data_IF_075502039964
#
_entry.id   IF_075502039964
#
_cell.length_a   1.000
_cell.length_b   1.000
_cell.length_c   1.000
_cell.angle_alpha   90.00
_cell.angle_beta   90.00
_cell.angle_gamma   90.00
#
_symmetry.space_group_name_H-M   'P 1'
#
loop_
_entity.id
_entity.type
_entity.pdbx_description
1 polymer ?
#
# COMPACT_ATOMS: atom_id res chain seq x y z
N UNK A 1 -14.81 -2.33 15.80
CA UNK A 1 -13.82 -1.60 16.38
C UNK A 1 -12.46 -2.50 16.44
N UNK A 2 -11.34 -2.01 15.77
CA UNK A 2 -10.08 -3.19 15.56
C UNK A 2 -8.94 -1.99 16.26
N UNK A 3 -9.27 -1.89 17.40
CA UNK A 3 -8.38 -0.84 18.03
C UNK A 3 -7.10 -1.89 18.71
N UNK A 4 -5.99 -2.17 17.67
CA UNK A 4 -4.58 -2.28 18.27
C UNK A 4 -4.50 -1.31 19.11
N UNK A 5 -5.04 -2.02 20.48
CA UNK A 5 -4.32 -1.63 21.79
C UNK A 5 -2.87 -1.72 21.88
N UNK A 6 -2.68 0.03 22.31
CA UNK A 6 -1.21 -0.05 22.50
C UNK A 6 -0.80 -0.79 23.68
N UNK A 7 -0.62 -1.85 23.66
CA UNK A 7 0.04 -2.56 24.79
C UNK A 7 1.44 -2.53 24.44
N UNK A 8 1.78 -1.99 25.54
CA UNK A 8 3.27 -1.73 26.06
C UNK A 8 4.00 -3.15 25.78
N UNK A 9 4.70 -3.09 24.76
CA UNK A 9 5.34 -4.73 24.14
C UNK A 9 6.60 -4.14 22.70
N UNK A 10 6.86 -4.93 22.69
CA UNK A 10 8.24 -4.85 21.71
C UNK A 10 7.77 -4.58 20.59
N UNK A 11 8.36 -4.19 18.93
CA UNK A 11 8.06 -4.12 17.78
C UNK A 11 7.16 -5.44 17.04
N UNK A 12 8.55 -6.30 17.59
CA UNK A 12 7.89 -7.98 16.97
C UNK A 12 6.73 -8.53 18.12
N UNK A 13 6.19 -8.43 19.17
CA UNK A 13 4.91 -8.57 20.14
C UNK A 13 3.98 -7.90 19.14
N UNK A 14 4.24 -6.76 18.58
CA UNK A 14 2.86 -5.41 18.12
C UNK A 14 2.64 -5.94 16.51
N UNK A 15 3.94 -6.75 16.01
CA UNK A 15 3.73 -7.17 14.60
C UNK A 15 2.73 -8.74 14.29
N UNK A 16 3.49 -9.63 15.23
CA UNK A 16 2.77 -10.91 16.16
C UNK A 16 1.16 -11.03 15.94
N UNK A 17 1.04 -9.73 17.01
CA UNK A 17 -0.60 -9.63 17.57
C UNK A 17 -0.89 -9.26 15.97
N UNK A 18 -0.69 -8.39 15.40
CA UNK A 18 -1.26 -7.68 14.48
C UNK A 18 -1.56 -8.66 13.29
N UNK A 19 -0.69 -9.55 13.17
CA UNK A 19 -1.08 -11.10 12.21
C UNK A 19 -2.16 -12.12 12.76
N UNK A 20 -1.82 -11.97 13.99
CA UNK A 20 -2.85 -12.84 14.84
C UNK A 20 -4.32 -12.47 14.18
N UNK A 21 -4.61 -10.94 14.50
CA UNK A 21 -5.89 -10.24 15.03
C UNK A 21 -6.48 -9.95 13.03
N UNK A 22 -5.44 -9.75 12.05
CA UNK A 22 -5.55 -9.73 11.04
C UNK A 22 -6.35 -11.34 9.89
N UNK A 23 -5.51 -12.22 10.95
CA UNK A 23 -6.19 -13.38 9.79
C UNK A 23 -7.29 -13.78 9.49
N UNK A 24 -7.92 -13.65 10.52
CA UNK A 24 -9.38 -14.08 9.87
C UNK A 24 -10.21 -13.17 9.01
N UNK A 25 -9.61 -12.04 9.28
CA UNK A 25 -10.05 -11.16 8.03
C UNK A 25 -9.38 -11.77 6.44
N UNK A 26 -8.23 -11.64 6.83
CA UNK A 26 -7.24 -11.72 5.27
C UNK A 26 -7.75 -13.20 4.94
N UNK A 27 -8.10 -14.27 5.67
CA UNK A 27 -8.58 -15.80 4.87
C UNK A 27 -10.11 -15.45 4.69
N UNK A 28 -11.02 -14.99 4.90
CA UNK A 28 -12.39 -14.11 4.23
C UNK A 28 -12.30 -13.03 3.16
N UNK A 29 -11.64 -12.35 2.63
CA UNK A 29 -11.32 -11.92 1.47
C UNK A 29 -10.56 -12.73 0.80
N UNK A 30 -9.46 -13.49 0.96
CA UNK A 30 -8.82 -14.44 0.21
C UNK A 30 -9.57 -15.09 -0.66
N UNK A 31 -10.53 -16.10 0.01
CA UNK A 31 -11.47 -17.03 0.15
C UNK A 31 -12.35 -16.42 -1.44
N UNK A 32 -12.76 -14.77 -1.48
CA UNK A 32 -13.41 -13.96 -2.13
C UNK A 32 -12.54 -13.93 -3.50
N UNK A 33 -11.25 -13.95 -3.43
CA UNK A 33 -10.40 -13.63 -4.58
C UNK A 33 -10.52 -11.97 -4.47
N UNK A 34 -10.72 -11.22 -3.43
CA UNK A 34 -10.85 -9.78 -3.21
C UNK A 34 -9.46 -9.13 -2.53
N UNK A 35 -8.25 -9.68 -1.96
CA UNK A 35 -6.72 -9.63 -1.75
C UNK A 35 -6.01 -9.66 -2.96
N UNK A 36 -5.12 -8.10 -2.74
CA UNK A 36 -4.56 -7.94 -3.66
C UNK A 36 -3.28 -7.76 -3.33
N UNK A 37 -2.21 -8.73 -3.29
CA UNK A 37 -1.13 -8.71 -3.08
C UNK A 37 0.06 -8.08 -4.25
N UNK A 38 0.61 -7.28 -3.63
CA UNK A 38 1.78 -6.32 -4.24
C UNK A 38 3.01 -5.72 -3.94
N UNK A 39 3.81 -5.56 -4.29
CA UNK A 39 5.46 -4.91 -4.09
C UNK A 39 5.32 -3.72 -3.27
N UNK A 40 5.84 -4.00 -1.70
CA UNK A 40 6.09 -2.57 -1.57
C UNK A 40 7.13 -2.48 -1.05
N UNK A 41 8.04 -1.08 -1.59
CA UNK A 41 9.21 -0.93 -2.14
C UNK A 41 9.81 -0.20 -0.49
N UNK A 42 10.88 0.48 -1.05
CA UNK A 42 11.48 1.08 0.08
C UNK A 42 11.44 2.52 0.25
N UNK A 43 10.95 3.16 -0.70
CA UNK A 43 10.23 4.44 -0.79
C UNK A 43 9.27 4.38 -1.00
N UNK A 44 8.34 5.86 -0.81
CA UNK A 44 6.81 5.69 -0.43
C UNK A 44 6.48 5.67 -2.30
N UNK A 45 7.62 6.55 -3.25
CA UNK A 45 7.02 6.04 -4.79
C UNK A 45 7.28 5.16 -5.48
N UNK A 46 8.04 4.19 -4.96
CA UNK A 46 7.77 2.37 -5.33
C UNK A 46 7.02 2.06 -4.81
N UNK A 47 6.53 2.47 -3.00
CA UNK A 47 5.60 1.08 -3.08
C UNK A 47 4.23 1.91 -3.72
N UNK A 48 3.96 3.21 -4.38
CA UNK A 48 2.95 4.01 -4.81
C UNK A 48 2.81 3.40 -6.67
N UNK A 49 4.14 2.73 -6.92
CA UNK A 49 4.31 1.87 -8.28
C UNK A 49 4.06 0.68 -8.65
N UNK A 50 3.91 -0.13 -7.46
CA UNK A 50 4.03 -1.03 -7.25
C UNK A 50 2.20 -1.71 -6.57
N UNK A 51 1.49 -0.40 -6.00
CA UNK A 51 0.44 -0.41 -6.19
C UNK A 51 -0.49 -0.13 -7.54
N UNK A 52 -0.48 0.51 -8.07
CA UNK A 52 -0.80 1.49 -9.24
C UNK A 52 -0.82 0.01 -10.41
N UNK A 53 0.54 -0.50 -10.32
CA UNK A 53 1.12 -2.16 -11.32
C UNK A 53 -0.24 -2.96 -11.11
N UNK A 54 -0.26 -3.67 -9.73
CA UNK A 54 -1.10 -4.78 -9.73
C UNK A 54 -2.34 -4.45 -9.66
N UNK A 55 -3.07 -2.77 -9.67
CA UNK A 55 -4.05 -2.26 -9.82
C UNK A 55 -4.56 -2.01 -11.56
N UNK A 56 -3.40 -2.18 -12.37
CA UNK A 56 -3.43 -2.69 -13.82
C UNK A 56 -3.29 -0.08 -14.19
N UNK A 57 -3.22 0.06 -13.16
CA UNK A 57 -3.35 2.22 -13.33
C UNK A 57 -2.20 1.99 -13.50
N UNK A 58 -1.29 2.01 -13.99
CA UNK A 58 0.31 2.50 -14.42
C UNK A 58 0.78 3.83 -14.79
N UNK A 59 -0.75 3.86 -16.15
CA UNK A 59 -1.10 5.21 -16.89
C UNK A 59 -1.09 6.68 -16.13
N UNK A 60 -1.57 6.27 -14.73
CA UNK A 60 -2.14 7.37 -13.99
C UNK A 60 -0.55 8.21 -13.58
N UNK A 61 0.38 7.17 -13.14
CA UNK A 61 1.95 8.06 -12.95
C UNK A 61 2.34 8.38 -13.86
N UNK A 62 1.98 8.06 -15.19
CA UNK A 62 2.69 8.75 -16.33
C UNK A 62 1.91 9.81 -16.70
N UNK A 63 0.69 10.18 -16.56
CA UNK A 63 -0.18 11.16 -16.63
C UNK A 63 0.29 12.57 -15.49
N UNK A 64 0.47 11.95 -14.50
CA UNK A 64 1.27 12.99 -13.15
C UNK A 64 2.14 13.61 -13.48
N UNK A 65 2.68 12.61 -14.36
CA UNK A 65 4.78 13.37 -14.35
C UNK A 65 4.65 13.72 -15.35
N UNK A 66 3.61 13.27 -16.70
CA UNK A 66 3.88 14.48 -17.58
C UNK A 66 3.03 15.80 -17.58
N UNK A 67 2.32 16.03 -16.43
CA UNK A 67 1.44 17.22 -16.07
C UNK A 67 2.86 18.20 -15.35
N UNK A 68 3.05 17.36 -14.56
CA UNK A 68 4.33 17.93 -13.76
C UNK A 68 5.43 18.46 -14.44
N UNK A 69 5.78 18.19 -15.80
CA UNK A 69 6.74 18.37 -16.44
C UNK A 69 6.38 19.57 -17.73
N UNK A 70 4.74 19.71 -17.75
CA UNK A 70 4.60 20.90 -18.63
C UNK A 70 4.41 21.95 -17.82
N UNK A 71 4.20 21.59 -16.83
CA UNK A 71 3.99 22.86 -15.91
C UNK A 71 5.76 23.81 -15.14
N UNK A 72 6.51 22.69 -15.33
CA UNK A 72 7.72 23.04 -15.05
C UNK A 72 8.55 24.03 -16.45
N UNK A 73 7.97 23.24 -17.68
CA UNK A 73 8.42 23.94 -18.89
C UNK A 73 7.67 25.21 -19.19
N UNK A 74 6.52 26.13 -18.56
CA UNK A 74 6.00 27.20 -18.84
C UNK A 74 6.29 27.94 -17.48
N UNK A 75 7.34 27.73 -16.45
CA UNK A 75 7.89 28.67 -15.47
C UNK A 75 9.70 28.78 -15.80
N UNK A 76 9.55 28.79 -16.96
CA UNK A 76 11.34 28.76 -17.63
C UNK A 76 11.20 29.56 -18.84
#
# INVERSE_FOLDING_TARGET
NFIVTNRGGSLKEKLEAYAELSKPLEDYYQKQKKLLEFQVGSAPVETWQGLLTALHLQHINAAYSSQELMKRSHLL
#
